data_IF_604551816813
#
_entry.id   IF_604551816813
#
_cell.length_a   1.000
_cell.length_b   1.000
_cell.length_c   1.000
_cell.angle_alpha   90.00
_cell.angle_beta   90.00
_cell.angle_gamma   90.00
#
_symmetry.space_group_name_H-M   'P 1'
#
loop_
_entity.id
_entity.type
_entity.pdbx_description
1 polymer ?
#
# COMPACT_ATOMS: atom_id res chain seq x y z
N UNK A 1 -6.74 0.42 -29.68
CA UNK A 1 -6.72 -0.55 -30.22
C UNK A 1 -7.32 -1.82 -29.51
N UNK A 2 -8.55 -2.19 -30.27
CA UNK A 2 -9.21 -3.47 -29.17
C UNK A 2 -7.90 -4.52 -28.76
N UNK A 3 -8.36 -5.16 -27.93
CA UNK A 3 -8.04 -6.31 -27.24
C UNK A 3 -8.91 -7.33 -26.95
N UNK A 4 -8.62 -8.64 -26.94
CA UNK A 4 -9.40 -9.75 -26.59
C UNK A 4 -8.37 -10.25 -25.45
N UNK A 5 -9.29 -10.71 -24.50
CA UNK A 5 -9.27 -11.23 -23.22
C UNK A 5 -9.47 -12.54 -23.04
N UNK A 6 -8.50 -14.21 -22.60
CA UNK A 6 -9.56 -15.23 -22.66
C UNK A 6 -8.94 -15.47 -21.24
N UNK A 7 -10.24 -15.52 -20.71
CA UNK A 7 -9.85 -15.89 -19.23
C UNK A 7 -10.37 -17.42 -18.85
N UNK A 8 -9.87 -18.19 -18.29
CA UNK A 8 -10.07 -19.57 -17.58
C UNK A 8 -9.59 -19.76 -15.95
N UNK A 9 -11.09 -20.40 -15.71
CA UNK A 9 -10.70 -21.46 -14.61
C UNK A 9 -9.69 -22.54 -14.06
N UNK A 10 -9.07 -22.13 -13.26
CA UNK A 10 -8.20 -23.32 -13.19
C UNK A 10 -8.55 -23.95 -12.15
N UNK A 11 -9.43 -24.54 -11.50
CA UNK A 11 -10.17 -25.40 -10.43
C UNK A 11 -9.80 -27.10 -11.01
N UNK A 12 -9.22 -27.12 -12.65
CA UNK A 12 -9.28 -28.38 -13.03
C UNK A 12 -7.58 -28.53 -13.53
N UNK A 13 -6.28 -27.55 -13.53
CA UNK A 13 -5.86 -27.36 -14.17
C UNK A 13 -4.58 -27.00 -13.62
N UNK A 14 -3.35 -26.74 -13.47
CA UNK A 14 -2.26 -26.09 -12.82
C UNK A 14 -2.46 -24.50 -13.94
N UNK A 15 -2.49 -23.57 -13.01
CA UNK A 15 -2.50 -22.48 -13.34
C UNK A 15 -1.00 -22.20 -14.00
N UNK A 16 -0.14 -22.84 -13.66
CA UNK A 16 0.93 -22.24 -14.39
C UNK A 16 1.18 -22.88 -15.94
N UNK A 17 0.58 -24.05 -15.89
CA UNK A 17 0.50 -24.81 -17.07
C UNK A 17 -0.28 -23.88 -17.97
N UNK A 18 -2.06 -23.45 -17.74
CA UNK A 18 -2.19 -22.47 -18.38
C UNK A 18 -1.56 -21.52 -18.65
N UNK A 19 -0.69 -20.74 -18.05
CA UNK A 19 0.26 -19.28 -18.53
C UNK A 19 1.03 -19.58 -19.60
N UNK A 20 1.68 -20.52 -19.51
CA UNK A 20 2.90 -21.08 -20.64
C UNK A 20 1.66 -21.07 -21.72
N UNK A 21 0.69 -22.07 -22.05
CA UNK A 21 0.06 -22.10 -23.05
C UNK A 21 -0.51 -20.99 -23.44
N UNK A 22 -1.35 -20.58 -22.75
CA UNK A 22 -1.37 -19.12 -23.46
C UNK A 22 -0.38 -18.15 -24.02
N UNK A 23 0.78 -17.78 -23.24
CA UNK A 23 1.72 -17.46 -24.03
C UNK A 23 2.55 -17.71 -25.28
N UNK A 24 2.56 -19.47 -25.04
CA UNK A 24 2.89 -19.95 -26.46
C UNK A 24 1.64 -19.83 -27.44
N UNK A 25 0.48 -19.58 -27.26
CA UNK A 25 -0.61 -18.99 -28.12
C UNK A 25 -0.81 -17.53 -28.49
N UNK A 26 0.24 -17.22 -28.60
CA UNK A 26 0.61 -15.66 -28.29
C UNK A 26 0.42 -14.19 -27.43
N UNK A 27 -0.29 -14.65 -26.29
CA UNK A 27 -0.61 -14.04 -25.09
C UNK A 27 0.53 -12.60 -25.21
N UNK A 28 0.06 -11.41 -25.10
CA UNK A 28 1.34 -10.62 -24.73
C UNK A 28 1.06 -10.18 -23.08
N UNK A 29 0.17 -10.64 -22.58
CA UNK A 29 0.06 -10.72 -20.89
C UNK A 29 -0.42 -12.23 -20.58
N UNK A 30 -0.06 -12.40 -19.80
CA UNK A 30 -0.71 -13.53 -18.63
C UNK A 30 -0.74 -12.63 -17.59
N UNK A 31 -2.31 -13.12 -16.75
CA UNK A 31 -2.49 -12.10 -15.69
C UNK A 31 -2.94 -13.49 -14.62
N UNK A 32 -2.49 -13.79 -13.41
CA UNK A 32 -3.21 -14.32 -12.10
C UNK A 32 -4.05 -13.37 -11.88
N UNK A 33 -5.69 -13.86 -11.55
CA UNK A 33 -6.63 -13.46 -10.61
C UNK A 33 -7.53 -14.33 -9.56
N UNK A 34 -7.63 -13.93 -8.23
CA UNK A 34 -8.47 -14.81 -7.30
C UNK A 34 -9.88 -15.07 -8.08
N UNK A 35 -10.36 -16.36 -8.25
CA UNK A 35 -11.88 -16.27 -8.47
C UNK A 35 -12.49 -17.06 -7.41
N UNK A 36 -12.30 -16.41 -5.76
CA UNK A 36 -12.46 -17.09 -4.82
C UNK A 36 -12.82 -16.00 -3.62
N UNK A 37 -12.47 -15.05 -3.84
CA UNK A 37 -12.15 -13.84 -2.58
C UNK A 37 -11.35 -14.01 -1.50
N UNK A 38 -10.37 -14.63 -1.56
CA UNK A 38 -9.20 -15.80 -0.60
C UNK A 38 -8.20 -14.35 -0.55
N UNK A 39 -7.93 -13.57 0.22
CA UNK A 39 -7.09 -12.45 0.29
C UNK A 39 -5.82 -13.24 0.33
N UNK A 40 -4.90 -13.06 -0.32
CA UNK A 40 -3.13 -13.55 -0.29
C UNK A 40 -2.32 -12.20 0.51
N UNK A 41 -2.82 -11.55 1.71
CA UNK A 41 -2.12 -10.59 2.64
C UNK A 41 -0.83 -10.49 2.66
N UNK A 42 -0.01 -11.69 2.64
CA UNK A 42 1.32 -11.34 3.02
C UNK A 42 2.18 -12.47 2.50
N UNK A 43 2.21 -13.07 1.57
CA UNK A 43 3.22 -13.96 0.91
C UNK A 43 4.61 -14.10 1.85
N UNK A 44 5.28 -15.30 2.18
CA UNK A 44 6.47 -15.19 2.58
C UNK A 44 7.54 -14.40 1.70
N UNK A 45 8.56 -14.36 2.25
CA UNK A 45 9.54 -13.72 0.76
C UNK A 45 10.04 -15.25 0.28
N UNK A 46 9.96 -14.97 -1.47
CA UNK A 46 10.01 -16.48 -2.05
C UNK A 46 9.14 -17.35 -1.99
N UNK A 47 7.90 -16.86 -1.66
CA UNK A 47 6.71 -18.12 -1.65
C UNK A 47 5.49 -17.10 -2.71
N UNK A 48 5.26 -17.79 -4.19
CA UNK A 48 4.36 -17.39 -4.95
C UNK A 48 2.96 -18.47 -4.48
N UNK A 49 2.52 -17.86 -3.49
CA UNK A 49 0.75 -18.95 -3.25
C UNK A 49 0.57 -17.95 -4.38
N UNK A 50 -0.49 -19.44 -4.99
CA UNK A 50 -1.26 -18.90 -5.95
C UNK A 50 -2.77 -19.25 -4.85
N UNK A 51 -4.17 -18.52 -4.94
CA UNK A 51 -5.20 -18.52 -4.81
C UNK A 51 -5.57 -20.64 -4.66
N UNK A 52 -6.21 -20.80 -4.15
CA UNK A 52 -6.94 -21.76 -3.76
C UNK A 52 -8.22 -22.54 -5.53
N UNK A 53 -8.27 -21.25 -5.63
CA UNK A 53 -9.06 -20.90 -7.20
C UNK A 53 -8.81 -19.79 -7.87
N UNK A 54 -7.63 -20.03 -8.67
CA UNK A 54 -6.81 -18.93 -9.47
C UNK A 54 -8.12 -18.61 -10.89
N UNK A 55 -8.49 -17.83 -11.39
CA UNK A 55 -8.54 -17.67 -12.79
C UNK A 55 -6.96 -17.21 -13.36
N UNK A 56 -6.59 -17.83 -14.68
CA UNK A 56 -5.79 -17.44 -15.49
C UNK A 56 -6.61 -16.69 -16.87
N UNK A 57 -5.97 -15.43 -17.22
CA UNK A 57 -6.46 -14.66 -18.17
C UNK A 57 -5.22 -14.09 -19.48
N UNK A 58 -5.58 -14.61 -20.23
CA UNK A 58 -4.88 -14.20 -21.04
C UNK A 58 -4.84 -12.89 -21.96
N UNK A 59 -4.23 -11.98 -22.53
CA UNK A 59 -4.49 -10.76 -23.36
C UNK A 59 -3.98 -10.54 -24.64
N UNK A 60 -5.01 -10.91 -25.84
CA UNK A 60 -4.25 -10.62 -27.27
C UNK A 60 -4.78 -9.97 -27.95
N UNK A 61 -3.54 -9.51 -29.11
CA UNK A 61 -4.42 -8.50 -30.11
C UNK A 61 -5.65 -8.75 -30.30
N UNK A 62 -6.49 -8.00 -31.04
CA UNK A 62 -8.11 -7.92 -31.53
C UNK A 62 -8.10 -8.81 -32.86
N UNK A 63 -6.67 -9.31 -33.63
CA UNK A 63 -7.35 -9.83 -34.35
C UNK A 63 -7.02 -11.20 -34.49
N UNK A 64 -6.40 -11.62 -33.21
CA UNK A 64 -6.32 -13.27 -32.98
C UNK A 64 -7.51 -13.89 -32.65
N UNK A 65 -7.52 -14.95 -33.52
CA UNK A 65 -8.85 -16.12 -33.79
C UNK A 65 -8.69 -16.52 -32.43
N UNK A 66 -9.94 -16.10 -31.54
CA UNK A 66 -10.37 -17.04 -30.29
C UNK A 66 -10.65 -18.84 -30.18
N UNK A 67 -10.99 -18.90 -31.18
CA UNK A 67 -10.76 -20.36 -31.90
C UNK A 67 -9.56 -21.01 -32.10
N UNK A 68 -8.72 -20.97 -32.40
CA UNK A 68 -7.63 -21.01 -32.61
C UNK A 68 -7.07 -21.18 -30.96
N UNK A 69 -6.79 -20.28 -30.92
CA UNK A 69 -6.13 -20.36 -28.71
C UNK A 69 -6.74 -21.56 -28.08
N UNK A 70 -8.22 -21.33 -28.34
CA UNK A 70 -9.01 -22.11 -27.47
C UNK A 70 -8.52 -23.62 -27.62
N UNK A 71 -8.53 -24.15 -29.28
CA UNK A 71 -8.24 -25.22 -29.71
C UNK A 71 -6.71 -25.71 -29.30
N UNK A 72 -5.81 -25.03 -29.52
CA UNK A 72 -4.77 -24.60 -28.47
C UNK A 72 -4.38 -25.38 -27.53
N UNK A 73 -5.11 -24.83 -26.50
CA UNK A 73 -5.28 -25.02 -24.90
C UNK A 73 -5.93 -26.79 -24.72
N UNK A 74 -6.72 -26.56 -25.24
CA UNK A 74 -8.07 -28.15 -25.47
C UNK A 74 -7.17 -28.72 -25.41
N UNK A 75 -5.94 -29.00 -26.59
CA UNK A 75 -5.37 -29.98 -27.12
C UNK A 75 -3.82 -29.56 -25.87
N UNK A 76 -3.46 -28.59 -25.49
CA UNK A 76 -2.29 -28.99 -24.52
C UNK A 76 -2.83 -29.25 -23.05
N UNK A 77 -3.76 -28.96 -22.64
CA UNK A 77 -4.83 -29.43 -21.33
C UNK A 77 -5.42 -30.99 -21.58
N UNK A 78 -5.03 -31.40 -22.89
CA UNK A 78 -5.91 -32.91 -23.10
C UNK A 78 -7.55 -32.75 -22.44
N UNK A 79 -7.96 -31.62 -22.35
CA UNK A 79 -9.20 -31.51 -22.05
C UNK A 79 -10.22 -30.86 -23.43
N UNK A 80 -10.66 -31.67 -23.85
CA UNK A 80 -11.62 -31.45 -25.09
C UNK A 80 -12.90 -30.46 -24.86
N UNK A 81 -13.26 -30.45 -23.33
CA UNK A 81 -14.69 -29.68 -23.10
C UNK A 81 -14.05 -28.23 -22.14
N UNK A 82 -13.08 -28.42 -22.51
CA UNK A 82 -12.35 -26.85 -21.72
C UNK A 82 -13.48 -25.33 -22.07
N UNK A 83 -14.02 -24.56 -20.94
CA UNK A 83 -14.50 -24.36 -20.68
C UNK A 83 -13.76 -22.86 -20.90
N UNK A 84 -14.04 -21.67 -21.65
CA UNK A 84 -12.89 -20.28 -21.12
C UNK A 84 -13.99 -18.98 -21.61
N UNK A 85 -14.24 -17.87 -20.74
CA UNK A 85 -14.59 -16.69 -21.07
C UNK A 85 -13.86 -16.20 -22.39
N UNK A 86 -14.31 -15.48 -23.26
CA UNK A 86 -13.74 -14.48 -24.03
C UNK A 86 -14.42 -13.19 -24.09
N UNK A 87 -13.76 -12.28 -23.52
CA UNK A 87 -14.31 -10.86 -23.67
C UNK A 87 -13.38 -9.72 -24.68
N UNK A 88 -14.06 -9.03 -25.29
CA UNK A 88 -13.58 -8.05 -26.09
C UNK A 88 -13.32 -6.66 -25.01
N UNK A 89 -12.59 -6.24 -24.84
CA UNK A 89 -11.52 -5.03 -24.35
C UNK A 89 -11.84 -3.80 -25.26
N UNK A 90 -12.72 -2.92 -25.08
CA UNK A 90 -12.64 -1.20 -26.14
C UNK A 90 -11.25 -1.00 -25.78
N UNK A 91 -10.57 -0.23 -26.52
CA UNK A 91 -9.67 0.51 -26.57
C UNK A 91 -10.03 2.17 -25.52
N UNK A 92 -9.67 2.07 -23.98
CA UNK A 92 -10.87 3.04 -23.63
C UNK A 92 -9.61 3.67 -23.04
N UNK A 93 -9.54 5.01 -22.98
CA UNK A 93 -8.80 6.33 -22.22
C UNK A 93 -8.73 5.45 -20.74
N UNK A 94 -7.62 4.53 -20.92
CA UNK A 94 -7.84 3.91 -19.28
C UNK A 94 -7.50 4.58 -18.45
N UNK A 95 -6.38 5.97 -18.81
CA UNK A 95 -5.81 7.14 -17.80
C UNK A 95 -7.65 7.84 -17.56
N UNK A 96 -8.15 8.62 -17.91
CA UNK A 96 -9.56 9.04 -17.46
C UNK A 96 -10.24 7.80 -17.12
N UNK A 97 -10.75 6.87 -17.35
CA UNK A 97 -11.27 5.71 -16.36
C UNK A 97 -10.85 5.75 -15.27
N UNK A 98 -9.52 5.46 -15.28
CA UNK A 98 -9.03 5.16 -14.20
C UNK A 98 -8.73 6.59 -13.31
N UNK A 99 -8.66 7.65 -13.31
CA UNK A 99 -8.26 9.27 -12.89
C UNK A 99 -10.49 9.45 -12.39
N UNK A 100 -10.96 8.61 -12.68
CA UNK A 100 -12.56 9.00 -12.40
C UNK A 100 -12.69 8.36 -10.77
N UNK A 101 -11.84 6.86 -11.10
CA UNK A 101 -12.18 6.35 -9.96
C UNK A 101 -11.89 6.68 -8.25
N UNK A 102 -10.74 7.98 -8.67
CA UNK A 102 -9.85 8.37 -7.32
C UNK A 102 -10.75 9.69 -7.03
N UNK A 103 -11.23 9.82 -5.82
CA UNK A 103 -11.70 11.32 -5.58
C UNK A 103 -11.03 11.46 -5.23
N UNK A 104 -11.11 12.78 -4.16
CA UNK A 104 -10.96 13.12 -2.81
C UNK A 104 -11.67 13.00 -1.58
N UNK A 105 -10.48 12.09 -0.84
CA UNK A 105 -10.89 11.38 0.65
C UNK A 105 -10.90 12.08 1.69
N UNK A 106 -12.00 12.50 2.90
CA UNK A 106 -11.26 12.66 3.99
C UNK A 106 -11.22 11.68 5.18
N UNK A 107 -10.18 12.01 5.92
CA UNK A 107 -10.00 10.93 7.25
C UNK A 107 -9.99 12.32 8.13
N UNK A 108 -10.52 11.47 9.46
CA UNK A 108 -10.96 12.39 10.28
C UNK A 108 -11.83 13.45 10.13
N UNK A 109 -11.65 14.85 10.86
CA UNK A 109 -12.33 16.17 10.97
C UNK A 109 -12.30 16.91 10.13
N UNK A 110 -10.46 16.86 9.36
CA UNK A 110 -10.13 18.24 8.57
C UNK A 110 -9.10 17.93 7.90
N UNK A 111 -8.91 16.39 7.64
CA UNK A 111 -7.76 16.17 6.50
C UNK A 111 -8.68 15.64 5.43
N UNK A 112 -8.02 16.06 4.49
CA UNK A 112 -8.41 15.39 2.91
C UNK A 112 -6.80 15.51 2.21
N UNK A 113 -7.64 13.91 1.33
CA UNK A 113 -6.22 13.54 0.45
C UNK A 113 -7.16 13.73 -0.97
N UNK A 114 -6.20 14.41 -1.86
CA UNK A 114 -6.95 14.89 -3.00
C UNK A 114 -6.13 14.67 -4.41
N UNK A 115 -6.65 13.83 -5.36
CA UNK A 115 -5.73 13.67 -6.61
C UNK A 115 -5.73 15.13 -7.23
N UNK A 116 -4.52 15.71 -8.22
CA UNK A 116 -4.74 16.88 -8.51
C UNK A 116 -5.67 17.15 -9.77
N UNK A 117 -6.07 16.15 -10.43
CA UNK A 117 -7.40 17.27 -10.88
C UNK A 117 -8.39 17.08 -10.49
N UNK A 118 -8.69 16.89 -8.76
CA UNK A 118 -9.73 17.34 -8.62
C UNK A 118 -9.67 18.56 -7.48
N UNK A 119 -10.42 19.67 -7.43
CA UNK A 119 -10.59 20.58 -6.55
C UNK A 119 -10.98 20.08 -5.18
N UNK A 120 -9.82 20.43 -4.15
CA UNK A 120 -10.44 20.04 -2.94
C UNK A 120 -11.82 20.58 -1.97
N UNK A 121 -12.49 19.58 -1.75
CA UNK A 121 -14.04 19.73 -1.23
C UNK A 121 -14.07 20.83 -0.09
N UNK A 122 -12.85 21.19 0.72
CA UNK A 122 -12.89 22.11 1.84
C UNK A 122 -11.60 22.67 1.69
N UNK A 123 -11.61 23.72 1.37
CA UNK A 123 -10.11 24.53 1.06
C UNK A 123 -9.39 24.99 2.14
N UNK A 124 -10.30 25.35 3.16
CA UNK A 124 -10.14 25.71 4.16
C UNK A 124 -9.40 24.53 5.54
N UNK A 125 -9.87 23.44 4.48
CA UNK A 125 -9.23 22.21 5.25
C UNK A 125 -7.93 21.88 5.68
N UNK A 126 -7.22 20.99 5.88
CA UNK A 126 -6.01 20.34 5.65
C UNK A 126 -6.07 19.58 4.47
N UNK A 127 -6.00 20.18 3.13
CA UNK A 127 -5.64 19.29 1.73
C UNK A 127 -4.31 18.76 1.54
N UNK A 128 -3.63 17.76 1.55
CA UNK A 128 -2.99 17.17 1.02
C UNK A 128 -3.25 16.42 -0.55
N UNK A 129 -2.31 17.02 -1.62
CA UNK A 129 -2.22 16.41 -2.62
C UNK A 129 -1.41 15.56 -3.04
N UNK A 130 -1.82 14.07 -3.88
CA UNK A 130 -1.53 13.52 -3.97
C UNK A 130 -2.59 12.05 -4.77
N UNK A 131 -1.64 11.77 -6.27
CA UNK A 131 -1.82 11.51 -6.98
C UNK A 131 -1.55 9.86 -6.51
N UNK A 132 -2.77 8.98 -6.85
CA UNK A 132 -2.19 7.48 -7.22
C UNK A 132 -1.13 7.19 -8.21
N UNK A 133 0.15 6.60 -7.90
CA UNK A 133 1.34 6.19 -8.28
C UNK A 133 1.72 4.87 -8.06
N UNK A 134 2.80 4.81 -8.85
CA UNK A 134 4.03 3.41 -8.55
C UNK A 134 4.45 3.07 -7.44
N UNK A 135 4.40 4.05 -6.40
CA UNK A 135 4.37 4.14 -4.62
C UNK A 135 3.37 3.87 -3.89
N UNK A 136 4.03 2.98 -2.79
CA UNK A 136 2.29 2.37 -1.79
C UNK A 136 2.07 3.73 -1.14
N UNK A 137 0.96 3.59 -0.40
CA UNK A 137 -0.16 4.65 0.28
C UNK A 137 -0.85 5.72 -0.99
N UNK A 138 -1.91 5.25 -1.34
CA UNK A 138 -2.48 6.24 -1.68
C UNK A 138 -3.79 6.39 -0.81
N UNK A 139 -3.79 6.29 0.62
CA UNK A 139 -4.76 6.75 0.75
C UNK A 139 -6.16 5.80 1.10
N UNK A 140 -6.15 4.86 0.39
CA UNK A 140 -7.31 4.23 0.19
C UNK A 140 -7.23 2.86 1.15
N UNK A 141 -5.89 2.42 1.43
CA UNK A 141 -5.43 1.23 2.25
C UNK A 141 -6.11 1.42 3.30
N UNK A 142 -6.97 0.35 4.12
CA UNK A 142 -7.38 0.24 5.76
C UNK A 142 -5.96 1.10 7.13
N UNK A 143 -4.66 0.16 6.65
CA UNK A 143 -3.82 0.91 7.28
C UNK A 143 -3.45 2.58 7.18
N UNK A 144 -2.91 2.93 6.34
CA UNK A 144 -3.12 4.38 5.58
C UNK A 144 -4.27 5.18 6.29
N UNK A 145 -5.07 4.84 5.93
CA UNK A 145 -6.71 5.27 6.08
C UNK A 145 -6.42 5.64 8.17
N UNK A 146 -6.14 4.27 8.74
CA UNK A 146 -5.53 4.40 10.31
C UNK A 146 -4.57 5.30 10.78
N UNK A 147 -3.67 5.87 10.08
CA UNK A 147 -2.44 6.71 10.22
C UNK A 147 -3.16 7.77 10.10
N UNK A 148 -3.55 8.17 8.97
CA UNK A 148 -4.30 9.30 8.90
C UNK A 148 -5.37 9.92 9.86
N UNK A 149 -6.62 8.82 9.97
CA UNK A 149 -7.40 9.44 11.66
C UNK A 149 -6.51 9.29 11.98
N UNK A 150 -5.53 9.27 12.90
CA UNK A 150 -4.73 9.18 13.69
C UNK A 150 -4.08 11.00 13.76
N UNK A 151 -3.29 10.89 12.75
CA UNK A 151 -2.88 11.99 12.84
C UNK A 151 -3.53 13.19 13.01
N UNK A 152 -4.77 13.36 11.87
CA UNK A 152 -5.61 14.69 12.30
C UNK A 152 -6.26 14.73 13.95
N UNK A 153 -6.34 13.58 14.45
CA UNK A 153 -6.74 13.67 15.58
C UNK A 153 -5.68 14.32 17.10
N UNK A 154 -4.44 14.51 16.40
CA UNK A 154 -3.32 15.21 17.24
C UNK A 154 -3.08 16.30 17.18
N UNK A 155 -2.73 16.77 18.07
CA UNK A 155 -1.99 18.50 18.07
C UNK A 155 -0.48 18.05 17.65
N UNK A 156 -0.10 18.57 16.21
CA UNK A 156 1.18 18.44 15.63
C UNK A 156 1.66 19.73 15.46
N UNK A 157 1.49 20.82 16.23
CA UNK A 157 2.06 21.98 16.34
C UNK A 157 3.52 22.06 16.75
N UNK A 158 4.15 22.33 15.65
CA UNK A 158 5.56 22.56 16.09
C UNK A 158 6.60 21.36 16.92
N UNK A 159 5.91 19.85 16.24
CA UNK A 159 6.16 18.68 16.66
C UNK A 159 7.07 18.26 15.48
N UNK A 160 7.87 17.33 16.02
CA UNK A 160 8.77 16.63 14.96
C UNK A 160 8.42 14.71 15.02
N UNK A 161 8.75 14.74 13.91
CA UNK A 161 8.17 13.28 12.93
C UNK A 161 8.83 12.71 12.28
N UNK A 162 8.93 11.11 12.68
CA UNK A 162 9.70 10.06 11.83
C UNK A 162 8.33 9.96 10.86
N UNK A 163 8.62 9.21 9.96
CA UNK A 163 7.39 8.68 9.11
C UNK A 163 8.61 7.60 8.23
N UNK A 164 8.56 6.22 8.77
CA UNK A 164 9.50 5.05 9.05
C UNK A 164 9.05 4.25 7.94
N UNK A 165 9.40 3.79 6.49
CA UNK A 165 8.72 3.29 5.56
C UNK A 165 7.69 4.12 5.22
N UNK A 166 8.42 5.39 4.39
CA UNK A 166 7.33 6.69 3.96
C UNK A 166 6.51 6.56 2.84
N UNK A 167 7.21 5.41 1.99
CA UNK A 167 6.60 5.45 0.73
C UNK A 167 6.43 6.52 -0.40
N UNK A 168 5.02 6.67 -0.59
CA UNK A 168 4.81 7.91 -1.13
C UNK A 168 4.75 9.32 -0.31
N UNK A 169 5.37 9.49 0.91
CA UNK A 169 5.40 10.04 1.59
C UNK A 169 4.10 10.79 2.33
N UNK A 170 2.87 9.90 2.06
CA UNK A 170 1.61 10.66 2.32
C UNK A 170 1.36 11.05 3.90
N UNK A 171 2.14 10.47 5.32
CA UNK A 171 1.61 10.71 6.31
C UNK A 171 2.55 11.61 6.61
N UNK A 172 3.84 11.92 6.33
CA UNK A 172 4.82 12.53 6.50
C UNK A 172 4.42 13.48 5.96
N UNK A 173 3.34 14.10 4.74
CA UNK A 173 3.01 15.13 4.01
C UNK A 173 2.04 15.78 4.75
N UNK A 174 1.32 14.37 5.32
CA UNK A 174 -0.07 15.00 6.28
C UNK A 174 0.55 15.51 7.82
N UNK A 175 1.14 14.93 8.13
CA UNK A 175 2.28 15.56 9.49
C UNK A 175 2.20 17.00 9.18
N UNK A 176 3.35 17.69 8.11
CA UNK A 176 3.64 18.74 7.84
C UNK A 176 2.64 19.72 7.83
N UNK A 177 1.41 19.40 7.17
CA UNK A 177 0.61 20.26 6.82
C UNK A 177 -0.27 20.22 7.97
N UNK A 178 -0.25 19.00 8.92
CA UNK A 178 -1.12 19.51 10.27
C UNK A 178 -0.21 20.54 11.29
N UNK A 179 0.95 20.83 10.89
CA UNK A 179 1.62 21.73 11.85
C UNK A 179 3.01 21.41 12.36
N UNK A 180 3.57 20.07 12.01
CA UNK A 180 4.69 19.67 12.04
C UNK A 180 5.86 20.46 11.55
N UNK A 181 6.58 20.99 13.04
CA UNK A 181 7.94 21.61 12.44
C UNK A 181 8.86 21.06 11.69
N UNK A 182 9.02 19.74 11.96
CA UNK A 182 10.34 18.77 11.03
C UNK A 182 9.48 17.02 11.14
N UNK A 183 9.82 17.11 9.76
CA UNK A 183 9.67 15.55 9.32
C UNK A 183 11.24 14.83 8.76
N UNK A 184 11.66 13.67 9.09
CA UNK A 184 11.96 12.67 8.89
C UNK A 184 11.51 11.84 8.37
N UNK A 185 11.27 11.84 7.00
CA UNK A 185 10.76 10.76 5.99
C UNK A 185 12.01 9.24 5.49
N UNK A 186 11.44 8.25 6.02
CA UNK A 186 12.50 7.35 5.91
C UNK A 186 12.65 6.13 5.27
N UNK A 187 12.92 5.69 4.05
CA UNK A 187 12.53 4.27 3.29
C UNK A 187 13.59 3.74 2.96
N UNK A 188 13.73 2.63 2.57
CA UNK A 188 15.00 1.55 1.90
C UNK A 188 14.41 2.07 0.50
N UNK A 189 13.62 1.98 -0.32
CA UNK A 189 13.52 2.27 -1.59
C UNK A 189 13.61 3.29 -1.88
N UNK A 190 14.56 3.73 -3.05
CA UNK A 190 14.94 5.00 -3.70
C UNK A 190 13.82 5.52 -4.54
N UNK A 191 12.60 4.66 -5.04
CA UNK A 191 12.12 4.99 -5.87
C UNK A 191 10.99 6.02 -4.70
N UNK A 192 10.49 4.88 -3.67
CA UNK A 192 9.73 5.79 -2.30
C UNK A 192 10.10 7.51 -2.18
N UNK A 193 11.94 7.33 -1.72
CA UNK A 193 12.43 8.14 -1.47
C UNK A 193 12.28 9.49 -2.74
N UNK A 194 11.85 9.17 -3.87
CA UNK A 194 11.58 10.20 -5.46
C UNK A 194 10.39 10.70 -4.74
N UNK A 195 9.46 10.14 -4.81
CA UNK A 195 7.91 9.91 -4.76
C UNK A 195 7.99 10.79 -3.33
N UNK A 196 7.79 10.67 -2.20
CA UNK A 196 8.20 11.28 -1.48
C UNK A 196 8.47 12.94 -1.43
N UNK A 197 9.89 13.13 -2.22
CA UNK A 197 10.24 14.34 -2.29
C UNK A 197 9.51 15.29 -3.20
N UNK A 198 9.15 14.55 -4.53
CA UNK A 198 8.09 14.84 -5.51
C UNK A 198 6.51 15.07 -4.80
N UNK A 199 6.28 14.67 -4.54
CA UNK A 199 4.83 14.86 -3.15
C UNK A 199 4.99 16.00 -2.56
N UNK A 200 6.38 16.15 -1.76
CA UNK A 200 6.35 17.23 -0.94
C UNK A 200 6.66 18.40 -1.53
N UNK A 201 7.25 18.32 -2.56
CA UNK A 201 7.08 19.58 -3.46
C UNK A 201 5.96 20.08 -3.87
N UNK A 202 5.30 19.23 -4.33
CA UNK A 202 4.09 19.59 -4.61
C UNK A 202 3.11 20.28 -3.64
N UNK A 203 3.03 19.58 -2.83
CA UNK A 203 2.55 20.19 -1.20
C UNK A 203 3.13 21.10 -0.64
N UNK A 204 4.07 21.74 -1.10
CA UNK A 204 4.96 23.15 -0.60
C UNK A 204 5.40 22.88 0.47
N UNK A 205 5.71 21.50 1.20
CA UNK A 205 6.19 21.08 2.45
C UNK A 205 7.34 20.53 2.06
N UNK A 206 8.56 20.51 1.17
CA UNK A 206 9.58 20.51 1.65
C UNK A 206 10.65 20.52 2.24
N UNK A 207 10.47 21.72 2.76
CA UNK A 207 11.54 22.88 3.87
C UNK A 207 11.10 21.75 5.44
N UNK A 208 10.32 21.06 5.21
CA UNK A 208 9.45 20.53 6.97
C UNK A 208 9.94 19.01 6.54
N UNK A 209 10.58 18.04 5.01
CA UNK A 209 10.88 17.09 5.25
C UNK A 209 12.45 17.38 4.83
N UNK A 210 13.13 15.94 5.45
CA UNK A 210 14.18 15.66 5.21
C UNK A 210 14.06 14.57 4.97
N UNK A 211 14.49 13.77 3.88
CA UNK A 211 14.53 12.29 3.19
C UNK A 211 15.78 11.72 3.36
N UNK A 212 15.44 9.84 3.82
CA UNK A 212 16.48 9.42 4.05
C UNK A 212 16.48 8.01 4.01
N UNK A 213 17.77 6.99 3.37
CA UNK A 213 17.36 5.61 4.03
C UNK A 213 17.85 5.29 5.34
N UNK A 214 17.18 4.52 5.32
CA UNK A 214 17.14 4.09 7.05
C UNK A 214 19.01 4.47 7.17
N UNK A 215 20.20 4.10 6.88
CA UNK A 215 21.46 3.87 7.23
C UNK A 215 22.12 5.37 7.57
N UNK A 216 21.32 6.26 6.50
CA UNK A 216 21.85 7.94 6.44
C UNK A 216 20.53 8.57 7.16
N UNK A 217 19.69 7.90 8.23
CA UNK A 217 19.08 8.64 9.14
C UNK A 217 20.11 9.03 10.17
N UNK A 218 20.36 10.28 10.56
CA UNK A 218 20.47 10.87 11.70
C UNK A 218 20.25 10.36 13.06
N UNK A 219 21.68 10.84 14.37
CA UNK A 219 20.79 10.33 15.52
C UNK A 219 20.26 11.32 15.83
N UNK A 220 18.92 11.26 15.71
CA UNK A 220 17.26 12.28 15.81
C UNK A 220 16.49 11.36 17.05
N UNK A 221 16.02 11.76 17.59
CA UNK A 221 14.81 11.69 18.34
C UNK A 221 13.61 12.80 18.10
N UNK A 222 12.18 12.16 18.10
CA UNK A 222 11.09 12.53 17.65
C UNK A 222 10.06 12.84 19.10
N UNK A 223 9.20 13.75 18.65
CA UNK A 223 7.71 13.44 19.24
C UNK A 223 6.83 12.30 18.89
N UNK A 224 6.71 12.07 17.51
CA UNK A 224 5.79 11.34 17.03
C UNK A 224 7.02 10.41 16.38
N UNK A 225 6.28 8.91 16.03
CA UNK A 225 7.19 8.00 15.25
C UNK A 225 6.36 7.45 14.76
N UNK A 226 5.62 7.54 13.02
CA UNK A 226 4.75 6.70 12.44
C UNK A 226 5.43 5.19 11.47
N UNK A 227 5.25 4.57 11.46
CA UNK A 227 5.64 3.64 10.74
C UNK A 227 4.26 2.54 9.89
N UNK A 228 4.31 2.57 8.99
CA UNK A 228 2.90 1.29 8.17
C UNK A 228 3.55 0.73 7.55
N UNK A 229 4.37 -0.12 7.99
CA UNK A 229 4.96 -1.36 7.26
C UNK A 229 4.76 -2.92 7.54
N UNK A 230 5.09 -3.68 7.03
CA UNK A 230 5.00 -4.83 7.56
C UNK A 230 5.07 -5.62 9.05
N UNK A 231 4.53 -6.56 9.43
CA UNK A 231 4.71 -7.07 10.30
C UNK A 231 6.27 -7.51 11.31
N UNK A 232 6.72 -8.35 10.37
CA UNK A 232 8.06 -8.66 10.68
C UNK A 232 9.02 -7.82 10.53
N UNK A 233 9.57 -6.89 9.93
CA UNK A 233 10.01 -5.85 10.09
C UNK A 233 9.86 -4.70 11.54
N UNK A 234 8.58 -4.84 11.72
CA UNK A 234 8.37 -4.07 12.72
C UNK A 234 8.57 -4.28 14.00
N UNK A 235 8.53 -5.47 14.22
CA UNK A 235 9.19 -6.54 15.40
C UNK A 235 10.70 -6.43 15.20
N UNK A 236 11.14 -6.77 14.47
CA UNK A 236 12.87 -6.54 14.43
C UNK A 236 13.13 -4.93 15.02
N UNK A 237 13.00 -3.88 14.48
CA UNK A 237 12.71 -2.66 14.25
C UNK A 237 12.40 -2.00 15.87
N UNK A 238 11.71 -2.90 16.63
CA UNK A 238 11.01 -2.15 17.79
C UNK A 238 12.28 -1.81 19.35
N UNK A 239 13.87 -2.35 19.39
CA UNK A 239 14.61 -1.69 19.86
C UNK A 239 15.43 -0.21 19.08
N UNK A 240 14.78 -0.32 17.92
CA UNK A 240 15.32 0.68 17.14
C UNK A 240 14.46 2.20 17.62
N UNK A 241 13.10 1.88 16.89
CA UNK A 241 11.78 2.56 17.38
C UNK A 241 11.87 3.56 18.94
N UNK A 242 12.09 2.33 19.74
CA UNK A 242 12.13 2.89 21.33
C UNK A 242 13.52 4.13 21.46
N UNK A 243 14.56 4.03 20.81
CA UNK A 243 15.65 5.10 20.49
C UNK A 243 15.04 6.25 19.88
N UNK A 244 14.40 6.77 19.01
CA UNK A 244 14.30 7.01 17.74
C UNK A 244 12.94 7.93 18.74
N UNK A 245 11.95 7.75 19.19
CA UNK A 245 10.94 8.17 20.17
C UNK A 245 11.32 8.70 21.65
N UNK A 246 11.28 9.93 21.70
CA UNK A 246 11.53 10.98 23.35
C UNK A 246 10.57 10.46 23.86
N UNK A 247 11.33 10.26 25.02
CA UNK A 247 10.89 10.10 26.48
C UNK A 247 9.30 10.81 26.43
N UNK A 248 7.82 10.40 26.58
CA UNK A 248 6.75 11.00 26.43
C UNK A 248 6.36 11.19 24.94
N UNK A 249 7.54 10.62 24.01
CA UNK A 249 6.54 10.81 22.53
C UNK A 249 6.23 9.61 22.31
N UNK A 250 5.14 9.62 21.07
CA UNK A 250 4.09 8.83 20.44
C UNK A 250 4.50 7.90 19.98
N UNK A 251 3.99 6.92 19.24
CA UNK A 251 4.86 5.59 18.44
C UNK A 251 3.45 5.02 18.03
N UNK A 252 3.26 5.14 16.50
CA UNK A 252 2.07 4.55 15.78
C UNK A 252 2.72 3.69 14.97
N UNK A 253 2.39 2.46 14.47
CA UNK A 253 2.61 0.86 14.03
C UNK A 253 1.40 0.70 13.47
N UNK A 254 1.03 0.12 11.93
CA UNK A 254 -0.05 0.02 11.07
C UNK A 254 0.77 -0.90 9.84
N UNK A 255 0.38 -1.17 9.00
CA UNK A 255 0.41 -2.52 8.48
C UNK A 255 0.71 -4.03 8.64
N UNK A 256 -0.84 -3.62 9.64
CA UNK A 256 -0.70 -5.13 10.59
C UNK A 256 -1.60 -5.68 11.07
N UNK A 257 -1.55 -7.14 10.55
CA UNK A 257 -3.08 -7.98 10.70
C UNK A 257 -3.38 -8.22 11.96
N UNK A 258 -4.49 -8.06 11.96
CA UNK A 258 -5.82 -8.70 13.82
C UNK A 258 -4.84 -9.83 14.33
N UNK A 259 -4.65 -10.74 13.40
CA UNK A 259 -3.49 -11.99 14.15
C UNK A 259 -2.46 -11.86 14.53
N UNK A 260 -1.41 -11.06 14.17
CA UNK A 260 -0.59 -10.49 14.11
C UNK A 260 -0.29 -9.35 15.37
N UNK A 261 -1.20 -8.82 15.53
CA UNK A 261 -0.98 -7.65 16.51
C UNK A 261 -0.49 -7.88 18.19
N UNK A 262 -1.12 -9.26 18.67
CA UNK A 262 -0.36 -9.47 19.65
C UNK A 262 0.66 -9.77 19.84
N UNK A 263 1.17 -10.13 19.04
CA UNK A 263 2.77 -10.14 19.34
C UNK A 263 3.53 -8.97 19.44
N UNK A 264 3.21 -7.78 18.08
CA UNK A 264 3.76 -7.15 18.24
C UNK A 264 3.55 -6.09 19.44
N UNK A 265 2.32 -6.11 20.19
CA UNK A 265 1.68 -5.67 21.71
C UNK A 265 2.78 -5.90 22.35
N UNK A 266 3.19 -7.12 22.56
CA UNK A 266 4.02 -8.19 23.56
C UNK A 266 5.40 -7.10 23.47
N UNK A 267 5.89 -7.26 22.85
CA UNK A 267 7.23 -7.05 22.30
C UNK A 267 7.26 -5.10 22.71
N UNK A 268 6.32 -4.01 22.04
CA UNK A 268 6.38 -2.97 22.45
C UNK A 268 5.98 -2.53 23.41
N UNK A 269 5.66 -3.16 24.87
CA UNK A 269 5.24 -2.81 26.10
C UNK A 269 6.24 -2.75 26.61
N UNK A 270 7.52 -3.40 26.27
CA UNK A 270 8.98 -3.05 26.73
C UNK A 270 9.31 -1.47 27.25
N UNK A 271 8.67 -1.11 26.06
CA UNK A 271 8.99 0.83 25.75
C UNK A 271 8.16 1.39 26.47
N UNK A 272 7.21 1.07 25.67
CA UNK A 272 5.70 1.92 25.22
C UNK A 272 4.76 1.66 26.63
N UNK A 273 3.99 2.78 26.59
CA UNK A 273 2.36 2.26 27.38
C UNK A 273 1.45 2.06 26.30
N UNK A 274 1.15 0.89 25.73
CA UNK A 274 0.29 0.75 24.24
C UNK A 274 -0.59 1.34 25.07
N UNK A 275 -1.56 1.85 24.27
CA UNK A 275 -3.35 1.84 23.76
C UNK A 275 -3.91 0.79 23.66
N UNK A 276 -5.34 0.84 23.33
CA UNK A 276 -5.94 -0.49 22.83
C UNK A 276 -5.92 -0.24 20.95
N UNK A 277 -5.75 -1.23 20.68
CA UNK A 277 -5.55 -1.30 19.26
C UNK A 277 -6.77 -0.97 18.81
N UNK A 278 -6.37 -0.26 17.69
CA UNK A 278 -7.60 0.06 16.62
C UNK A 278 -7.68 -0.72 15.72
N UNK A 279 -8.81 -1.35 14.75
CA UNK A 279 -9.23 -1.96 13.65
C UNK A 279 -10.01 -1.81 12.92
N UNK A 280 -9.74 -2.23 11.20
CA UNK A 280 -10.48 -1.36 10.30
C UNK A 280 -10.25 -2.90 9.45
N UNK A 281 -11.43 -3.37 9.01
CA UNK A 281 -11.55 -4.84 8.22
C UNK A 281 -10.77 -5.89 9.10
N UNK A 282 -9.72 -6.67 8.49
CA UNK A 282 -8.36 -7.36 9.14
C UNK A 282 -7.26 -6.40 9.16
N UNK A 283 -7.25 -4.79 9.49
CA UNK A 283 -6.04 -4.38 9.48
C UNK A 283 -6.12 -3.56 10.70
N UNK A 284 -4.96 -3.26 11.29
CA UNK A 284 -4.71 -2.57 12.93
C UNK A 284 -3.63 -2.06 12.65
N UNK A 285 -4.25 -0.70 13.67
CA UNK A 285 -3.25 0.56 14.19
C UNK A 285 -3.21 0.09 15.65
N UNK A 286 -2.04 0.10 15.98
CA UNK A 286 -1.12 0.17 17.63
C UNK A 286 -0.59 1.54 17.41
N UNK A 287 -1.04 2.02 18.69
CA UNK A 287 -0.32 3.13 19.05
C UNK A 287 -0.13 3.08 20.76
N UNK A 288 1.06 3.88 20.91
CA UNK A 288 1.39 3.62 22.42
C UNK A 288 2.30 4.85 23.11
N UNK A 289 2.38 5.52 23.91
CA UNK A 289 2.96 6.20 24.65
C UNK A 289 4.57 6.34 25.27
N UNK A 290 5.65 6.59 24.68
CA UNK A 290 7.05 6.56 25.42
C UNK A 290 6.88 6.55 26.59
N UNK A 291 7.48 5.21 27.14
CA UNK A 291 7.98 5.42 28.86
C UNK A 291 9.35 6.26 29.08
N UNK A 292 9.36 6.36 30.28
CA UNK A 292 10.74 7.26 30.75
C UNK A 292 11.68 5.88 31.69
N UNK A 293 11.17 4.93 31.46
CA UNK A 293 12.35 3.82 31.72
C UNK A 293 13.17 3.96 30.75
N UNK A 294 14.56 3.80 31.25
CA UNK A 294 15.87 4.21 30.58
C UNK A 294 16.25 2.79 29.62
N UNK A 295 16.44 2.81 28.43
CA UNK A 295 16.75 1.74 27.52
C UNK A 295 18.35 0.76 28.27
#
# INVERSE_FOLDING_TARGET
>A
MAWLRITLDSSAHDPELISELLGAAGAVSVTFEDAADQPILEPLPGETDLWSRTQVSGLFAAHVDAAQVLGALRRGLEDPGLQATVTTLDDQDWERTWMDQFKPLRFGRRLWICPHWHSPPSPEDVNVILDPGLAFGTGTHPTTALCLEWLDAQDLEGKTVIDYGCGSGILAIAAAKLGARHIWAVDYDPQALSATANNAAVNQVGDHLSIHAPDALPAVTADVLLANILSGPLLELAPRFARLVQPGGKLVLSGILSDQASALLEIYRAWFNMEPATTREEWVRLSGQRTDAAC
#
